data_IF_768079524910
#
_entry.id   IF_768079524910
#
_cell.length_a   1.000
_cell.length_b   1.000
_cell.length_c   1.000
_cell.angle_alpha   90.00
_cell.angle_beta   90.00
_cell.angle_gamma   90.00
#
_symmetry.space_group_name_H-M   'P 1'
#
loop_
_entity.id
_entity.type
_entity.pdbx_description
1 polymer ?
#
# COMPACT_ATOMS: atom_id res chain seq x y z
N UNK A 1 -69.07 -22.60 -56.60
CA UNK A 1 -69.11 -22.59 -55.16
C UNK A 1 -67.72 -22.06 -54.41
N UNK A 2 -67.80 -20.77 -53.91
CA UNK A 2 -66.40 -20.18 -53.49
C UNK A 2 -66.55 -19.86 -52.23
N UNK A 3 -65.55 -21.04 -51.58
CA UNK A 3 -64.87 -20.41 -50.03
C UNK A 3 -64.03 -19.32 -49.96
N UNK A 4 -64.50 -18.66 -49.33
CA UNK A 4 -63.19 -17.06 -48.84
C UNK A 4 -62.66 -17.80 -47.60
N UNK A 5 -61.69 -17.68 -47.61
CA UNK A 5 -60.93 -18.05 -45.87
C UNK A 5 -60.11 -16.52 -45.75
N UNK A 6 -61.16 -16.35 -44.37
CA UNK A 6 -60.31 -14.87 -43.64
C UNK A 6 -59.20 -15.47 -42.70
N UNK A 7 -57.89 -14.91 -42.84
CA UNK A 7 -57.20 -14.89 -42.03
C UNK A 7 -57.06 -13.98 -41.20
N UNK A 8 -56.61 -14.34 -39.93
CA UNK A 8 -56.96 -12.97 -38.76
C UNK A 8 -55.52 -13.35 -38.65
N UNK A 9 -54.65 -12.30 -38.37
CA UNK A 9 -53.38 -11.44 -38.01
C UNK A 9 -53.55 -11.50 -36.60
N UNK A 10 -53.03 -12.03 -35.69
CA UNK A 10 -52.97 -11.13 -34.26
C UNK A 10 -51.54 -11.10 -33.92
N UNK A 11 -51.66 -10.28 -33.76
CA UNK A 11 -50.28 -8.96 -33.31
C UNK A 11 -50.09 -9.12 -31.98
N UNK A 12 -48.82 -10.55 -31.68
CA UNK A 12 -48.45 -10.83 -30.08
C UNK A 12 -47.46 -9.08 -30.16
N UNK A 13 -47.77 -8.16 -29.43
CA UNK A 13 -46.94 -7.43 -28.69
C UNK A 13 -45.99 -8.11 -27.50
N UNK A 14 -44.55 -7.74 -28.03
CA UNK A 14 -43.88 -8.16 -26.86
C UNK A 14 -43.12 -7.24 -26.11
N UNK A 15 -44.29 -6.96 -24.92
CA UNK A 15 -43.68 -5.91 -23.96
C UNK A 15 -41.82 -6.35 -23.82
N UNK A 16 -41.02 -5.65 -23.99
CA UNK A 16 -39.79 -5.59 -23.15
C UNK A 16 -40.16 -4.70 -22.41
N UNK A 17 -39.52 -5.62 -20.61
CA UNK A 17 -39.58 -5.00 -19.52
C UNK A 17 -38.10 -5.08 -19.37
N UNK A 18 -37.99 -3.79 -19.90
CA UNK A 18 -36.51 -3.05 -19.78
C UNK A 18 -36.11 -3.09 -17.77
N UNK A 19 -35.77 -4.01 -17.77
CA UNK A 19 -35.05 -4.42 -16.29
C UNK A 19 -33.69 -2.97 -16.13
N UNK A 20 -33.57 -2.22 -15.17
CA UNK A 20 -32.71 -1.11 -14.77
C UNK A 20 -31.94 -1.66 -14.81
N UNK A 21 -30.85 -1.40 -15.28
CA UNK A 21 -29.05 -1.66 -15.58
C UNK A 21 -28.97 -1.09 -14.24
N UNK A 22 -28.18 -2.13 -13.02
CA UNK A 22 -27.66 -1.43 -12.18
C UNK A 22 -26.68 -0.99 -12.16
N UNK A 23 -26.01 0.53 -11.87
CA UNK A 23 -24.46 0.77 -12.39
C UNK A 23 -23.95 0.05 -12.01
N UNK A 24 -23.18 -0.84 -12.29
CA UNK A 24 -22.26 -1.45 -12.08
C UNK A 24 -20.94 -0.53 -11.86
N UNK A 25 -20.21 -0.52 -10.93
CA UNK A 25 -19.26 0.27 -10.69
C UNK A 25 -17.94 -0.51 -11.10
N UNK A 26 -17.85 -1.00 -12.46
CA UNK A 26 -16.88 -0.72 -13.22
C UNK A 26 -15.80 0.01 -13.04
N UNK A 27 -15.46 -0.16 -11.61
CA UNK A 27 -13.94 1.08 -11.47
C UNK A 27 -12.91 0.15 -12.55
N UNK A 28 -12.23 1.77 -13.36
CA UNK A 28 -11.05 1.32 -14.03
C UNK A 28 -10.12 0.86 -13.12
N UNK A 29 -9.41 -0.02 -13.96
CA UNK A 29 -8.20 -0.46 -12.55
C UNK A 29 -7.40 0.75 -12.48
N UNK A 30 -6.87 0.60 -11.50
CA UNK A 30 -5.65 2.28 -10.98
C UNK A 30 -4.52 2.78 -12.32
N UNK A 31 -4.53 3.64 -12.87
CA UNK A 31 -3.61 4.30 -13.91
C UNK A 31 -2.14 3.91 -12.97
N UNK A 32 -1.15 3.02 -13.56
CA UNK A 32 -0.04 2.08 -13.02
C UNK A 32 0.99 3.56 -12.74
N UNK A 33 0.49 5.01 -13.16
CA UNK A 33 1.19 6.20 -13.04
C UNK A 33 1.04 7.06 -12.00
N UNK A 34 0.01 6.24 -11.54
CA UNK A 34 -0.34 7.61 -10.26
C UNK A 34 -0.42 6.55 -8.98
N UNK A 35 0.41 5.21 -8.97
CA UNK A 35 0.63 4.95 -7.58
C UNK A 35 1.94 3.68 -7.82
N UNK A 36 2.48 3.17 -6.93
CA UNK A 36 3.50 2.43 -6.99
C UNK A 36 3.35 1.60 -5.80
N UNK A 37 3.73 0.35 -5.81
CA UNK A 37 3.80 -0.95 -4.87
C UNK A 37 5.16 -0.88 -4.30
N UNK A 38 5.47 -0.75 -3.34
CA UNK A 38 6.40 -1.42 -2.50
C UNK A 38 7.21 -2.23 -1.79
N UNK A 39 7.86 -3.47 -2.10
CA UNK A 39 7.86 -4.67 -1.34
C UNK A 39 8.71 -4.15 -0.20
N UNK A 40 8.41 -4.94 0.65
CA UNK A 40 9.59 -4.53 1.82
C UNK A 40 10.06 -6.35 3.02
N UNK A 41 11.11 -5.92 2.70
CA UNK A 41 12.01 -7.63 2.91
C UNK A 41 12.88 -7.05 4.06
N UNK A 42 13.36 -8.27 5.18
CA UNK A 42 14.65 -8.22 6.00
C UNK A 42 14.48 -7.33 6.64
N UNK A 43 13.40 -6.38 7.33
CA UNK A 43 13.01 -5.21 8.22
C UNK A 43 13.19 -5.68 9.55
N UNK A 44 14.61 -5.00 9.88
CA UNK A 44 14.36 -5.23 11.43
C UNK A 44 15.13 -3.75 12.21
N UNK A 45 14.35 -3.78 13.65
CA UNK A 45 14.85 -3.19 13.96
C UNK A 45 15.08 -3.68 15.18
N UNK A 46 16.52 -2.75 16.09
CA UNK A 46 17.44 -3.16 17.51
C UNK A 46 17.03 -1.71 18.23
N UNK A 47 16.05 -2.14 19.18
CA UNK A 47 15.91 -1.89 20.40
C UNK A 47 16.26 -1.69 21.86
N UNK A 48 16.60 -0.47 22.61
CA UNK A 48 17.33 -0.77 23.78
C UNK A 48 16.12 -0.85 24.92
N UNK A 49 15.78 -1.40 25.49
CA UNK A 49 14.94 -1.72 27.23
C UNK A 49 14.42 -0.61 27.24
N UNK A 50 15.16 0.68 27.20
CA UNK A 50 13.74 1.98 27.01
C UNK A 50 13.39 2.37 25.90
N UNK A 51 13.37 1.74 24.82
CA UNK A 51 12.56 1.76 23.60
C UNK A 51 13.30 2.82 22.77
N UNK A 52 14.24 3.16 23.12
CA UNK A 52 15.39 3.94 22.11
C UNK A 52 15.96 2.78 21.13
N UNK A 53 15.51 3.56 20.07
CA UNK A 53 15.88 2.69 18.75
C UNK A 53 17.24 2.97 18.13
N UNK A 54 17.72 1.78 18.54
CA UNK A 54 19.33 1.90 18.24
C UNK A 54 19.64 1.74 16.38
N UNK A 55 19.03 0.86 15.49
CA UNK A 55 19.22 0.64 14.54
C UNK A 55 17.78 0.43 13.87
N UNK A 56 17.08 0.40 12.45
CA UNK A 56 16.63 0.42 11.75
C UNK A 56 17.46 -0.23 10.24
N UNK A 57 17.05 -1.35 9.90
CA UNK A 57 17.25 -1.95 8.72
C UNK A 57 16.48 -2.86 7.62
N UNK A 58 16.21 -2.61 6.47
CA UNK A 58 15.31 -3.45 5.46
C UNK A 58 15.90 -3.40 4.10
N UNK A 59 15.43 -4.23 3.41
CA UNK A 59 15.22 -3.95 1.59
C UNK A 59 14.15 -3.23 1.07
N UNK A 60 14.12 -2.90 0.09
CA UNK A 60 12.98 -2.01 -0.51
C UNK A 60 13.09 -2.49 -1.77
N UNK A 61 12.02 -2.65 -2.71
CA UNK A 61 11.93 -3.03 -4.10
C UNK A 61 10.58 -1.94 -4.13
N UNK A 62 10.63 -1.77 -5.66
CA UNK A 62 9.83 -0.85 -6.22
C UNK A 62 10.25 -0.74 -7.54
N UNK A 63 9.32 0.59 -8.18
CA UNK A 63 9.55 0.87 -9.58
C UNK A 63 11.50 1.22 -10.23
N UNK A 64 11.98 1.81 -9.44
CA UNK A 64 13.03 2.27 -9.51
C UNK A 64 13.89 1.62 -8.50
N UNK A 65 13.96 0.30 -8.10
CA UNK A 65 14.79 -0.53 -6.76
C UNK A 65 14.09 -1.68 -6.55
N UNK A 66 15.26 -2.50 -6.97
CA UNK A 66 15.13 -3.73 -6.49
C UNK A 66 16.50 -4.21 -5.30
N UNK A 67 15.70 -4.98 -4.06
CA UNK A 67 16.38 -4.87 -3.12
C UNK A 67 17.22 -3.72 -2.10
N UNK A 68 16.87 -2.61 -2.75
CA UNK A 68 17.44 -1.07 -1.98
C UNK A 68 17.43 -1.38 -0.27
N UNK A 69 18.77 -1.30 -0.44
CA UNK A 69 18.90 -1.63 1.07
C UNK A 69 18.51 -0.03 2.03
N UNK A 70 17.75 0.24 2.92
CA UNK A 70 17.58 0.96 3.54
C UNK A 70 17.84 0.86 5.07
N UNK A 71 18.49 1.60 5.89
CA UNK A 71 19.02 1.69 7.13
C UNK A 71 19.19 3.04 7.68
N UNK A 72 19.71 2.95 9.02
CA UNK A 72 19.59 4.13 9.56
C UNK A 72 20.44 4.21 11.23
N UNK A 73 21.07 4.44 11.79
CA UNK A 73 21.66 4.61 13.10
C UNK A 73 20.87 5.52 14.06
N UNK A 74 20.52 4.93 15.23
CA UNK A 74 20.06 5.93 16.38
C UNK A 74 18.54 7.08 15.47
N UNK A 75 17.96 6.49 14.98
CA UNK A 75 16.74 7.09 14.51
C UNK A 75 15.69 7.53 15.96
N UNK A 76 14.90 8.41 15.58
CA UNK A 76 13.45 8.82 16.79
C UNK A 76 13.01 7.85 16.25
N UNK A 77 12.13 7.60 17.28
CA UNK A 77 10.53 7.18 17.03
C UNK A 77 9.46 7.98 17.89
N UNK A 78 8.80 8.44 16.49
CA UNK A 78 9.10 8.82 15.01
C UNK A 78 10.26 9.32 14.71
N UNK A 79 10.88 8.81 13.71
CA UNK A 79 12.73 9.17 13.11
C UNK A 79 11.76 10.64 12.05
N UNK A 80 13.14 11.22 11.52
CA UNK A 80 13.37 11.95 10.20
C UNK A 80 13.12 11.29 9.45
N UNK A 81 13.02 12.20 7.70
CA UNK A 81 12.63 11.31 6.45
C UNK A 81 14.09 11.20 6.43
N UNK A 82 14.40 9.66 6.34
CA UNK A 82 16.09 9.40 5.35
C UNK A 82 15.89 8.78 4.72
N UNK A 83 17.25 9.48 3.68
CA UNK A 83 17.38 8.56 2.19
C UNK A 83 17.73 7.04 2.18
N UNK A 84 17.68 6.13 1.78
CA UNK A 84 17.98 4.78 1.21
C UNK A 84 18.69 5.16 0.15
N UNK A 85 20.02 4.99 0.79
CA UNK A 85 21.42 4.95 -0.25
C UNK A 85 21.54 6.43 -0.76
N UNK A 86 21.99 5.88 -2.03
CA UNK A 86 21.61 7.10 -3.46
C UNK A 86 21.22 7.18 -4.52
N UNK A 87 19.28 7.19 -3.74
CA UNK A 87 18.44 6.81 -4.25
C UNK A 87 17.58 7.80 -4.48
N UNK A 88 16.20 7.88 -4.80
CA UNK A 88 15.07 8.47 -4.85
C UNK A 88 14.49 8.02 -3.64
N UNK A 89 14.50 7.11 -3.10
CA UNK A 89 13.55 6.75 -2.20
C UNK A 89 13.63 7.22 -0.70
N UNK A 90 12.97 7.53 -0.03
CA UNK A 90 13.03 7.88 1.47
C UNK A 90 12.01 7.37 2.08
N UNK A 91 12.78 7.33 3.59
CA UNK A 91 11.62 6.54 4.70
C UNK A 91 11.72 7.33 6.08
N UNK A 92 10.61 6.81 6.86
CA UNK A 92 10.06 7.33 8.21
C UNK A 92 10.15 6.36 8.99
N UNK A 93 10.69 6.32 10.27
CA UNK A 93 9.92 5.04 10.91
C UNK A 93 8.79 5.68 12.11
N UNK A 94 7.85 5.16 12.05
CA UNK A 94 6.57 5.91 12.84
C UNK A 94 6.23 3.88 14.11
N UNK A 95 5.67 4.68 15.25
CA UNK A 95 4.80 3.69 16.15
C UNK A 95 3.52 3.34 15.25
N UNK A 96 3.72 1.53 15.18
CA UNK A 96 2.05 1.90 14.39
C UNK A 96 1.07 1.28 15.31
N UNK A 97 0.33 1.38 14.71
CA UNK A 97 -1.48 1.33 16.00
C UNK A 97 -1.55 0.44 15.95
N UNK A 98 -1.48 -1.07 15.14
CA UNK A 98 -1.55 -2.17 15.55
C UNK A 98 -0.52 -3.51 15.48
N UNK A 99 0.82 -2.90 14.78
CA UNK A 99 2.08 -3.44 15.05
C UNK A 99 3.02 -2.96 15.58
N UNK A 100 4.21 -3.15 15.88
CA UNK A 100 5.13 -2.06 16.87
C UNK A 100 5.56 -0.69 15.97
N UNK A 101 5.55 -1.13 14.22
CA UNK A 101 6.21 -0.64 13.85
C UNK A 101 5.61 -0.08 12.40
N UNK A 102 5.62 1.20 11.97
CA UNK A 102 5.50 1.54 10.49
C UNK A 102 5.96 2.31 9.83
N UNK A 103 6.35 2.24 8.55
CA UNK A 103 7.04 2.80 7.53
C UNK A 103 6.10 3.90 6.91
N UNK A 104 6.53 4.97 6.47
CA UNK A 104 6.37 5.79 5.67
C UNK A 104 7.29 5.94 4.35
N UNK A 105 6.92 6.06 3.70
CA UNK A 105 7.91 5.51 2.24
C UNK A 105 7.50 6.71 1.67
N UNK A 106 8.61 7.02 0.58
CA UNK A 106 8.61 8.44 -0.10
C UNK A 106 9.20 8.03 -1.40
N UNK A 107 8.80 8.15 -2.37
CA UNK A 107 9.24 8.17 -4.00
C UNK A 107 9.23 9.74 -4.67
N UNK A 108 10.85 10.01 -4.98
CA UNK A 108 10.57 11.87 -5.62
C UNK A 108 11.00 11.47 -6.92
N UNK A 109 9.30 11.43 -7.98
CA UNK A 109 9.83 11.66 -9.39
C UNK A 109 9.93 12.54 -10.20
N UNK A 110 10.23 14.05 -9.26
CA UNK A 110 10.63 14.89 -9.94
C UNK A 110 10.76 16.14 -8.81
N UNK A 111 11.11 17.45 -9.25
CA UNK A 111 10.85 18.59 -8.74
C UNK A 111 9.57 18.74 -7.94
N UNK A 112 9.43 18.55 -6.67
CA UNK A 112 8.17 18.84 -5.91
C UNK A 112 7.02 18.03 -6.09
N UNK A 113 7.55 16.81 -6.56
CA UNK A 113 6.22 15.40 -7.01
C UNK A 113 7.03 14.70 -6.98
N UNK A 114 6.10 13.87 -5.87
CA UNK A 114 6.44 12.24 -5.76
C UNK A 114 5.51 11.49 -5.43
N UNK A 115 5.38 9.82 -4.86
CA UNK A 115 4.52 9.13 -4.00
C UNK A 115 4.93 9.12 -2.59
N UNK A 116 4.16 8.71 -1.74
CA UNK A 116 4.27 8.92 -0.16
C UNK A 116 2.88 7.82 0.11
N UNK A 117 3.62 7.12 1.26
CA UNK A 117 2.33 6.07 1.79
C UNK A 117 2.78 5.74 3.00
N UNK A 118 2.08 5.26 3.70
CA UNK A 118 2.41 4.50 5.31
C UNK A 118 1.64 3.20 5.05
N UNK A 119 2.81 2.81 5.83
CA UNK A 119 2.14 0.73 6.10
C UNK A 119 3.19 0.21 7.20
N UNK A 120 1.86 -0.41 8.43
CA UNK A 120 2.54 -1.16 9.18
C UNK A 120 3.46 -2.63 8.39
N UNK A 121 4.65 -3.15 9.86
CA UNK A 121 5.07 -3.87 9.24
C UNK A 121 5.06 -4.68 10.58
N UNK A 122 4.81 -5.96 10.49
CA UNK A 122 4.48 -7.08 11.55
C UNK A 122 5.42 -7.79 11.87
N UNK A 123 6.02 -7.65 13.01
CA UNK A 123 7.47 -7.67 13.64
C UNK A 123 7.16 -8.77 14.75
N UNK A 124 7.99 -9.58 15.02
CA UNK A 124 8.05 -10.29 16.33
C UNK A 124 9.71 -9.45 16.97
N UNK A 125 9.40 -9.35 17.99
CA UNK A 125 10.51 -9.03 18.83
C UNK A 125 10.89 -9.90 19.90
N UNK A 126 12.57 -9.89 20.32
CA UNK A 126 13.08 -11.01 21.45
C UNK A 126 14.22 -10.60 21.80
N UNK A 127 14.34 -10.56 22.99
CA UNK A 127 15.47 -10.10 24.02
C UNK A 127 16.70 -10.30 23.07
N UNK A 128 17.82 -9.43 22.99
CA UNK A 128 18.91 -10.14 22.48
C UNK A 128 19.78 -10.49 24.33
N UNK A 129 21.09 -11.36 23.99
CA UNK A 129 21.76 -11.61 25.45
C UNK A 129 22.61 -10.59 26.20
N UNK A 130 22.10 -8.78 25.02
CA UNK A 130 22.81 -7.86 25.61
C UNK A 130 22.13 -6.71 26.42
N UNK A 131 20.27 -7.04 26.57
CA UNK A 131 19.79 -6.21 27.30
C UNK A 131 18.81 -5.38 25.84
N UNK A 132 19.34 -5.90 24.67
CA UNK A 132 18.59 -4.92 23.79
C UNK A 132 17.03 -6.52 22.87
N UNK A 133 16.36 -5.60 22.50
CA UNK A 133 15.36 -6.39 21.35
C UNK A 133 15.48 -6.22 20.07
N UNK A 134 15.51 -6.97 19.52
CA UNK A 134 15.38 -7.72 17.94
C UNK A 134 14.37 -7.72 17.76
N UNK A 135 13.65 -6.90 16.56
CA UNK A 135 12.59 -7.18 16.23
C UNK A 135 12.62 -7.28 14.64
N UNK A 136 12.34 -8.70 14.27
CA UNK A 136 12.25 -8.91 12.95
C UNK A 136 10.87 -9.26 12.05
N UNK A 137 11.28 -9.21 11.01
CA UNK A 137 9.60 -9.04 9.93
C UNK A 137 8.96 -10.41 9.98
N UNK A 138 8.24 -10.63 10.23
CA UNK A 138 7.42 -12.26 10.21
C UNK A 138 6.81 -12.83 8.71
N UNK A 139 6.05 -11.14 7.74
CA UNK A 139 5.99 -11.59 7.06
C UNK A 139 6.08 -10.69 5.62
N UNK A 140 6.18 -10.99 4.15
CA UNK A 140 6.21 -10.02 3.07
C UNK A 140 5.41 -8.86 3.29
N UNK A 141 5.58 -7.40 3.00
CA UNK A 141 4.92 -6.35 3.42
C UNK A 141 5.29 -5.78 2.06
N UNK A 142 3.83 -5.38 1.62
CA UNK A 142 3.69 -4.31 0.28
C UNK A 142 2.79 -3.26 0.69
N UNK A 143 3.54 -2.02 0.68
CA UNK A 143 3.13 -0.55 0.76
C UNK A 143 2.96 0.22 0.00
N UNK A 144 1.67 0.60 -0.30
CA UNK A 144 1.59 1.59 -2.12
C UNK A 144 1.24 2.71 -1.38
N UNK A 145 2.63 3.91 -2.23
CA UNK A 145 2.38 4.76 -2.26
C UNK A 145 1.76 5.29 -3.42
N UNK A 146 1.10 6.99 -3.13
CA UNK A 146 0.65 7.62 -4.45
C UNK A 146 0.96 8.75 -4.06
N UNK A 147 0.23 10.10 -5.07
CA UNK A 147 0.10 11.20 -4.63
C UNK A 147 -0.86 11.84 -4.16
N UNK A 148 -1.62 11.09 -3.11
CA UNK A 148 -3.20 11.64 -2.91
C UNK A 148 -2.44 11.86 -1.38
N UNK A 149 -3.50 13.05 -0.77
CA UNK A 149 -3.45 13.05 0.39
C UNK A 149 -3.58 12.20 1.30
N UNK A 150 -2.91 11.41 2.84
CA UNK A 150 -2.68 10.53 3.34
C UNK A 150 -4.65 11.03 3.81
N UNK A 151 -5.50 9.66 3.73
CA UNK A 151 -7.17 9.82 4.27
C UNK A 151 -6.76 10.30 5.90
N UNK A 152 -7.65 11.44 6.44
CA UNK A 152 -7.72 11.36 7.61
C UNK A 152 -8.30 10.34 8.44
N UNK A 153 -7.03 9.93 9.47
CA UNK A 153 -7.43 9.23 10.25
C UNK A 153 -8.82 9.25 10.65
N UNK A 154 -9.60 8.03 10.92
CA UNK A 154 -10.73 8.01 10.95
C UNK A 154 -11.28 8.05 12.80
N UNK A 155 -11.21 9.12 13.49
CA UNK A 155 -11.46 9.17 14.94
C UNK A 155 -12.43 8.33 15.43
#
# INVERSE_FOLDING_TARGET
MQFTLAAAAALFGASALAAPASPGSTGAPPDPNTYENIDIADFNVRKGEDGTIKYVNFKLSGDDADGLLCEAQNPGLPSEVITCGESKYRFALYPGEEFEFALRLYHELGLAFGFYGTGEVFTYCHASGLGDFICQQQNPTTIVIDSLPDAPAQA
#
